data_IF_827695558174
#
_entry.id   IF_827695558174
#
_cell.length_a   1.000
_cell.length_b   1.000
_cell.length_c   1.000
_cell.angle_alpha   90.00
_cell.angle_beta   90.00
_cell.angle_gamma   90.00
#
_symmetry.space_group_name_H-M   'P 1'
#
loop_
_entity.id
_entity.type
_entity.pdbx_description
1 polymer ?
#
# COMPACT_ATOMS: atom_id res chain seq x y z
N UNK A 1 2.99 -9.84 5.99
CA UNK A 1 2.03 -9.09 5.50
C UNK A 1 2.03 -9.53 3.54
N UNK A 2 0.90 -9.75 3.13
CA UNK A 2 1.32 -9.80 1.57
C UNK A 2 1.45 -8.80 0.90
N UNK A 3 2.66 -8.71 0.01
CA UNK A 3 3.04 -7.57 -0.80
C UNK A 3 3.07 -7.60 -2.36
N UNK A 4 2.39 -9.11 -2.71
CA UNK A 4 2.39 -9.24 -3.91
C UNK A 4 1.21 -8.42 -5.11
N UNK A 5 1.49 -8.46 -6.21
CA UNK A 5 0.71 -7.86 -6.96
C UNK A 5 -0.55 -8.22 -7.07
N UNK A 6 -1.90 -7.21 -6.77
CA UNK A 6 -3.24 -8.27 -6.73
C UNK A 6 -3.50 -8.57 -8.22
N UNK A 7 -4.78 -9.12 -8.01
CA UNK A 7 -5.29 -9.65 -9.42
C UNK A 7 -5.98 -9.03 -10.10
N UNK A 8 -6.67 -8.30 -9.15
CA UNK A 8 -7.90 -7.25 -9.64
C UNK A 8 -7.12 -6.51 -10.97
N UNK A 9 -7.83 -6.50 -11.64
CA UNK A 9 -7.49 -5.17 -13.05
C UNK A 9 -7.50 -3.92 -12.77
N UNK A 10 -8.96 -3.84 -11.85
CA UNK A 10 -9.33 -2.45 -11.71
C UNK A 10 -7.80 -2.12 -10.79
N UNK A 11 -7.45 -2.58 -9.89
CA UNK A 11 -6.74 -2.19 -8.82
C UNK A 11 -5.29 -1.48 -9.61
N UNK A 12 -4.78 -2.93 -11.09
CA UNK A 12 -3.93 -2.61 -11.02
C UNK A 12 -3.76 -1.65 -12.29
N UNK A 13 -5.13 -1.10 -12.65
CA UNK A 13 -5.21 0.21 -13.35
C UNK A 13 -4.91 1.79 -12.32
N UNK A 14 -5.37 1.30 -11.16
CA UNK A 14 -4.85 2.86 -10.20
C UNK A 14 -3.81 2.57 -9.96
N UNK A 15 -2.89 1.29 -9.65
CA UNK A 15 -1.51 1.25 -9.64
C UNK A 15 -0.88 1.67 -10.39
N UNK A 16 -0.81 1.51 -11.74
CA UNK A 16 -0.64 1.72 -12.39
C UNK A 16 -0.28 3.39 -12.89
N UNK A 17 -1.30 4.12 -12.78
CA UNK A 17 -1.17 5.47 -12.66
C UNK A 17 -0.87 6.10 -11.57
N UNK A 18 -1.11 5.71 -10.31
CA UNK A 18 0.04 5.91 -8.89
C UNK A 18 1.37 5.74 -9.59
N UNK A 19 1.97 4.84 -10.02
CA UNK A 19 3.48 4.70 -10.14
C UNK A 19 3.64 5.76 -11.66
N UNK A 20 2.89 6.23 -12.53
CA UNK A 20 2.74 7.26 -13.74
C UNK A 20 3.32 8.83 -12.25
N UNK A 21 1.85 8.89 -11.59
CA UNK A 21 2.22 10.02 -10.87
C UNK A 21 3.45 10.08 -10.06
N UNK A 22 3.92 8.82 -9.21
CA UNK A 22 5.00 9.19 -8.48
C UNK A 22 6.31 9.79 -9.60
N UNK A 23 6.38 8.77 -10.43
CA UNK A 23 7.30 9.06 -11.52
C UNK A 23 7.70 10.56 -11.95
N UNK A 24 6.35 10.97 -12.15
CA UNK A 24 6.52 12.28 -12.68
C UNK A 24 6.80 13.63 -11.63
N UNK A 25 6.40 12.98 -10.43
CA UNK A 25 6.34 14.08 -8.89
C UNK A 25 8.44 14.06 -8.58
N UNK A 26 9.36 13.48 -8.98
CA UNK A 26 10.26 13.16 -8.92
C UNK A 26 10.78 12.22 -7.57
N UNK A 27 10.22 12.07 -6.59
CA UNK A 27 10.66 11.69 -5.66
C UNK A 27 11.83 10.41 -5.54
N UNK A 28 12.98 10.04 -4.89
CA UNK A 28 13.74 9.48 -4.94
C UNK A 28 13.59 7.66 -5.03
N UNK A 29 14.36 7.11 -6.11
CA UNK A 29 13.62 5.61 -6.28
C UNK A 29 13.28 4.77 -5.25
N UNK A 30 14.04 4.83 -4.26
CA UNK A 30 13.66 4.28 -2.31
C UNK A 30 12.44 4.82 -2.22
N UNK A 31 11.79 5.87 -2.30
CA UNK A 31 10.44 6.37 -1.70
C UNK A 31 9.24 5.42 -2.78
N UNK A 32 9.25 6.12 -4.44
CA UNK A 32 8.79 4.74 -5.44
C UNK A 32 8.54 3.50 -5.20
N UNK A 33 9.60 3.21 -4.34
CA UNK A 33 9.58 1.43 -4.17
C UNK A 33 9.05 1.81 -2.86
N UNK A 34 9.23 2.24 -2.07
CA UNK A 34 7.87 1.68 -0.30
C UNK A 34 7.09 2.11 -0.65
N UNK A 35 6.51 3.53 -1.34
CA UNK A 35 4.91 3.67 -1.92
C UNK A 35 4.13 3.08 -2.83
N UNK A 36 5.02 2.41 -3.68
CA UNK A 36 4.37 1.44 -4.25
C UNK A 36 4.18 -0.26 -3.99
N UNK A 37 4.93 -0.39 -2.88
CA UNK A 37 4.60 -1.32 -1.61
C UNK A 37 3.76 -1.27 -0.35
N UNK A 38 3.81 0.05 -0.09
CA UNK A 38 2.17 0.40 0.59
C UNK A 38 1.14 0.35 -0.49
N UNK A 39 0.99 0.38 -1.50
CA UNK A 39 -0.49 0.63 -2.27
C UNK A 39 -0.54 -0.79 -1.97
N UNK A 40 0.52 -1.58 -2.88
CA UNK A 40 0.04 -3.32 -2.61
C UNK A 40 -0.27 -3.58 -1.76
N UNK A 41 -0.08 -3.40 -0.33
CA UNK A 41 -0.41 -3.95 0.80
C UNK A 41 -1.55 -4.33 1.33
N UNK A 42 -1.96 -1.95 1.21
CA UNK A 42 -3.16 -1.85 1.17
C UNK A 42 -4.31 -2.94 0.31
N UNK A 43 -4.06 -2.47 -1.17
CA UNK A 43 -4.66 -3.70 -1.68
C UNK A 43 -5.29 -4.69 -1.35
N UNK A 44 -4.08 -5.90 -1.01
CA UNK A 44 -4.25 -7.06 -0.65
C UNK A 44 -5.13 -7.40 0.43
N UNK A 45 -5.10 -6.42 1.71
CA UNK A 45 -5.52 -6.01 2.81
C UNK A 45 -7.23 -5.27 2.82
N UNK A 46 -7.79 -5.02 1.86
CA UNK A 46 -8.69 -4.95 1.00
C UNK A 46 -9.46 -5.13 -0.01
N UNK A 47 -9.21 -6.75 -0.18
CA UNK A 47 -9.97 -7.07 -1.53
C UNK A 47 -9.38 -6.13 -3.10
N UNK A 48 -8.55 -5.51 -2.88
CA UNK A 48 -8.89 -4.41 -3.86
C UNK A 48 -9.49 -3.24 -4.04
N UNK A 49 -10.34 -3.37 -3.04
CA UNK A 49 -11.12 -2.17 -2.70
C UNK A 49 -10.99 -0.97 -1.99
N UNK A 50 -9.79 -0.03 -2.87
CA UNK A 50 -9.01 1.47 -2.15
C UNK A 50 -10.34 2.82 -2.80
N UNK A 51 -11.21 2.36 -3.31
CA UNK A 51 -11.51 3.78 -3.45
C UNK A 51 -12.79 4.29 -2.73
N UNK A 52 -13.32 3.28 -2.01
CA UNK A 52 -14.44 3.74 -0.47
C UNK A 52 -13.37 3.80 0.43
N UNK A 53 -12.17 3.88 1.06
CA UNK A 53 -11.74 3.65 2.19
C UNK A 53 -12.11 4.73 3.35
N UNK A 54 -12.39 4.23 4.34
CA UNK A 54 -12.84 5.36 5.43
C UNK A 54 -11.37 5.78 5.99
N UNK A 55 -11.22 6.69 6.92
CA UNK A 55 -10.13 7.12 8.07
C UNK A 55 -10.39 5.94 9.16
N UNK A 56 -10.92 5.83 9.08
CA UNK A 56 -11.35 4.55 10.28
C UNK A 56 -10.90 3.50 10.07
N UNK A 57 -11.09 2.86 8.70
CA UNK A 57 -10.47 1.60 8.37
C UNK A 57 -9.08 2.03 8.15
N UNK A 58 -8.15 2.79 7.82
CA UNK A 58 -6.99 3.17 7.16
C UNK A 58 -6.59 2.81 8.59
N UNK A 59 -6.77 3.49 9.53
CA UNK A 59 -6.54 3.95 11.31
C UNK A 59 -6.54 2.34 11.57
N UNK A 60 -7.56 1.85 11.69
CA UNK A 60 -7.25 0.04 12.13
C UNK A 60 -6.35 -0.56 11.34
N UNK A 61 -6.36 -0.52 10.07
CA UNK A 61 -5.08 -1.20 9.43
C UNK A 61 -4.08 -0.94 9.69
N UNK A 62 -3.12 0.51 10.12
CA UNK A 62 -2.37 1.08 9.94
C UNK A 62 -1.82 0.37 11.88
N UNK A 63 -3.24 0.14 13.00
CA UNK A 63 -3.11 -0.29 14.35
C UNK A 63 -2.25 -1.64 14.42
N UNK A 64 -3.31 -2.16 13.66
CA UNK A 64 -2.72 -4.04 12.96
C UNK A 64 -1.50 -3.80 11.97
N UNK A 65 -1.39 -3.52 11.65
CA UNK A 65 0.06 -3.67 10.77
C UNK A 65 1.05 -3.17 12.02
N UNK A 66 1.18 -2.16 12.71
CA UNK A 66 2.23 -1.78 13.85
C UNK A 66 1.95 -3.09 15.03
N UNK A 67 1.04 -3.71 15.09
CA UNK A 67 1.07 -4.97 16.17
C UNK A 67 1.48 -6.11 15.30
N UNK A 68 1.02 -6.62 14.03
CA UNK A 68 1.69 -7.61 13.43
C UNK A 68 3.09 -7.52 13.05
N UNK A 69 3.44 -6.11 13.04
CA UNK A 69 5.11 -5.85 12.85
C UNK A 69 5.64 -5.89 14.52
N UNK A 70 5.05 -7.27 15.20
CA UNK A 70 5.67 -7.47 16.56
C UNK A 70 7.12 -6.94 16.97
N UNK A 71 7.25 -6.29 17.74
CA UNK A 71 8.73 -4.76 17.74
C UNK A 71 9.62 -5.89 18.04
N UNK A 72 10.53 -6.45 16.73
CA UNK A 72 11.14 -7.22 16.79
C UNK A 72 12.15 -5.91 16.02
N UNK A 73 11.73 -5.21 16.24
CA UNK A 73 13.07 -3.85 16.45
C UNK A 73 13.82 -3.73 17.95
N UNK A 74 13.47 -3.95 18.33
CA UNK A 74 14.09 -4.17 20.10
C UNK A 74 15.17 -5.14 19.58
N UNK A 75 16.68 -4.86 18.92
CA UNK A 75 17.67 -5.23 19.45
C UNK A 75 18.75 -3.82 18.59
#
# INVERSE_FOLDING_TARGET
MNINMPTDPQFNTYYQKHLKCLKLGGPHPKNIEAYSRAIRCIGNYFDCRINDLTSDQLLDYFNELLDSHSWSSNK
#
